data_IF_168531311585
#
_entry.id   IF_168531311585
#
_cell.length_a   1.000
_cell.length_b   1.000
_cell.length_c   1.000
_cell.angle_alpha   90.00
_cell.angle_beta   90.00
_cell.angle_gamma   90.00
#
_symmetry.space_group_name_H-M   'P 1'
#
loop_
_entity.id
_entity.type
_entity.pdbx_description
1 polymer ?
#
# COMPACT_ATOMS: atom_id res chain seq x y z
N UNK A 1 -8.68 -9.37 1.56
CA UNK A 1 -8.15 -10.72 0.28
C UNK A 1 -6.88 -10.31 -0.26
N UNK A 2 -5.89 -10.38 -1.12
CA UNK A 2 -5.16 -10.17 -2.09
C UNK A 2 -6.28 -10.32 -3.70
N UNK A 3 -6.17 -9.33 -4.44
CA UNK A 3 -6.90 -9.29 -5.88
C UNK A 3 -5.99 -10.52 -6.70
N UNK A 4 -6.62 -11.15 -7.73
CA UNK A 4 -6.00 -11.77 -8.90
C UNK A 4 -4.40 -11.55 -9.05
N UNK A 5 -4.10 -10.18 -9.60
CA UNK A 5 -2.87 -10.12 -9.91
C UNK A 5 -2.00 -9.46 -8.58
N UNK A 6 -2.31 -9.89 -7.60
CA UNK A 6 -1.34 -9.99 -6.63
C UNK A 6 -0.65 -7.91 -6.57
N UNK A 7 -1.37 -7.38 -6.66
CA UNK A 7 -1.32 -6.01 -6.94
C UNK A 7 -1.69 -5.23 -5.78
N UNK A 8 -2.79 -5.43 -5.06
CA UNK A 8 -3.75 -4.70 -3.75
C UNK A 8 -2.66 -4.58 -2.75
N UNK A 9 -3.09 -3.80 -1.84
CA UNK A 9 -2.36 -3.96 -0.18
C UNK A 9 -3.88 -3.17 0.64
N UNK A 10 -3.42 -3.82 1.80
CA UNK A 10 -4.98 -4.00 3.01
C UNK A 10 -3.77 -3.03 3.71
N UNK A 11 -4.81 -2.37 4.67
CA UNK A 11 -4.75 -1.40 5.40
C UNK A 11 -5.57 -1.72 6.72
N UNK A 12 -5.12 -1.67 8.04
CA UNK A 12 -5.77 -2.39 8.83
C UNK A 12 -5.26 -1.53 10.84
N UNK A 13 -5.95 -0.32 10.95
CA UNK A 13 -5.16 1.15 11.25
C UNK A 13 -3.99 1.63 11.08
N UNK A 14 -2.86 1.53 11.38
CA UNK A 14 -1.32 1.98 11.18
C UNK A 14 -0.74 0.71 10.39
N UNK A 15 -1.27 -0.31 10.06
CA UNK A 15 -0.54 -1.41 9.73
C UNK A 15 -0.66 -1.30 7.81
N UNK A 16 -0.07 -1.56 7.38
CA UNK A 16 -0.04 -1.54 5.68
C UNK A 16 0.70 -2.99 5.09
N UNK A 17 0.06 -3.65 4.65
CA UNK A 17 0.54 -5.07 4.14
C UNK A 17 0.00 -4.76 2.93
N UNK A 18 0.78 -6.28 2.10
CA UNK A 18 1.02 -6.57 0.53
C UNK A 18 0.83 -8.08 0.95
N UNK A 19 0.32 -8.71 -0.87
CA UNK A 19 1.05 -10.00 -0.50
C UNK A 19 2.46 -10.32 -1.52
N UNK A 20 2.74 -9.37 -1.94
CA UNK A 20 4.22 -9.69 -2.52
C UNK A 20 4.66 -8.64 -3.34
N UNK A 21 5.96 -8.84 -4.09
CA UNK A 21 6.67 -7.78 -4.38
C UNK A 21 5.18 -6.35 -5.87
N UNK A 22 5.02 -7.54 -6.78
CA UNK A 22 3.94 -6.58 -7.75
C UNK A 22 2.73 -5.58 -6.66
N UNK A 23 3.12 -5.78 -5.47
CA UNK A 23 2.09 -4.37 -4.64
C UNK A 23 2.34 -3.57 -4.09
N UNK A 24 4.03 -3.29 -4.21
CA UNK A 24 4.82 -2.51 -4.17
C UNK A 24 4.65 -1.06 -4.10
N UNK A 25 3.54 -0.44 -5.37
CA UNK A 25 3.48 0.91 -5.81
C UNK A 25 2.32 0.85 -4.38
N UNK A 26 1.23 0.46 -4.64
CA UNK A 26 0.41 0.27 -3.62
C UNK A 26 0.34 0.54 -2.50
N UNK A 27 1.18 -0.41 -1.86
CA UNK A 27 1.59 -0.17 -0.78
C UNK A 27 2.48 0.95 -0.18
N UNK A 28 3.31 1.64 -0.94
CA UNK A 28 4.07 2.72 -0.97
C UNK A 28 2.95 3.56 -0.95
N UNK A 29 1.99 3.92 -1.44
CA UNK A 29 1.40 5.10 -1.87
C UNK A 29 0.54 4.58 -0.27
N UNK A 30 -0.28 3.84 0.45
CA UNK A 30 -1.37 3.79 1.37
C UNK A 30 -0.11 3.60 2.53
N UNK A 31 1.24 3.55 2.58
CA UNK A 31 2.33 4.14 3.70
C UNK A 31 2.37 5.40 3.92
N UNK A 32 2.37 5.97 2.39
CA UNK A 32 2.80 7.79 2.61
C UNK A 32 1.38 8.28 3.41
N UNK A 33 0.35 7.78 2.66
CA UNK A 33 -1.09 8.21 3.32
C UNK A 33 -0.94 8.29 4.98
N UNK A 34 -0.93 7.09 5.25
CA UNK A 34 -0.92 7.30 6.71
C UNK A 34 0.49 8.02 7.51
N UNK A 35 1.38 8.01 6.78
CA UNK A 35 2.73 9.24 7.30
C UNK A 35 1.79 10.49 7.12
N UNK A 36 0.84 10.87 6.74
CA UNK A 36 0.25 11.99 6.51
C UNK A 36 1.14 13.04 5.17
N UNK A 37 1.83 12.72 4.63
CA UNK A 37 2.95 12.71 3.67
C UNK A 37 2.48 12.95 2.30
N UNK A 38 2.43 14.11 1.32
CA UNK A 38 2.31 14.66 0.50
C UNK A 38 3.66 14.80 -0.66
N UNK A 39 3.44 14.08 -1.79
CA UNK A 39 5.12 13.68 -3.31
C UNK A 39 4.05 14.65 -3.31
N UNK A 40 4.89 15.73 -3.89
CA UNK A 40 4.81 16.68 -5.20
C UNK A 40 5.99 16.95 -6.05
N UNK A 41 6.23 17.38 -7.34
CA UNK A 41 7.42 17.74 -7.83
C UNK A 41 7.23 18.90 -8.92
#
# INVERSE_FOLDING_TARGET
EPNETLTNACVDGNLVTAPAWPAHPEWMRKFVEILGARIEI
#
